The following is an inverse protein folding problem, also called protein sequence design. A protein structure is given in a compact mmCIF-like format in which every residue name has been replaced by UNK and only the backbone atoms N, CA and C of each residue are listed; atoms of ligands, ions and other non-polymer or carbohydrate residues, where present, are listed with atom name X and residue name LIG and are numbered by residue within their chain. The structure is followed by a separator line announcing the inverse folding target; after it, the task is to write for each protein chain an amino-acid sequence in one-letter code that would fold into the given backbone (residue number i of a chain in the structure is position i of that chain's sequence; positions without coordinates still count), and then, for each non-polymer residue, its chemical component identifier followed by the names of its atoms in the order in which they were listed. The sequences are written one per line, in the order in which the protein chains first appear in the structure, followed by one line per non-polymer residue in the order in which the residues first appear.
data_IF_288554016621
#
_entry.id   IF_288554016621
#
_cell.length_a   1.000
_cell.length_b   1.000
_cell.length_c   1.000
_cell.angle_alpha   90.00
_cell.angle_beta   90.00
_cell.angle_gamma   90.00
#
_symmetry.space_group_name_H-M   'P 1'
#
loop_
_entity.id
_entity.type
_entity.pdbx_description
1 polymer ?
#
# COMPACT_ATOMS: atom_id res chain seq x y z
N UNK A 1 0.78 -24.35 11.28
CA UNK A 1 0.22 -23.11 10.48
C UNK A 1 0.08 -24.08 8.89
N UNK A 2 -0.58 -24.16 8.48
CA UNK A 2 -1.00 -24.37 7.21
C UNK A 2 -0.35 -23.03 6.29
N UNK A 3 0.87 -23.60 5.32
CA UNK A 3 1.38 -22.51 4.05
C UNK A 3 -0.25 -22.36 3.68
N UNK A 4 -0.26 -21.25 2.41
CA UNK A 4 -0.71 -21.45 0.79
C UNK A 4 0.19 -21.46 -0.32
N UNK A 5 1.25 -22.09 0.19
CA UNK A 5 2.05 -22.27 -1.32
C UNK A 5 2.90 -21.18 -1.89
N UNK A 6 2.39 -19.64 -1.43
CA UNK A 6 3.29 -18.89 -2.14
C UNK A 6 4.33 -18.39 -0.99
N UNK A 7 5.35 -17.83 -1.70
CA UNK A 7 6.52 -17.09 -1.07
C UNK A 7 6.41 -15.73 -1.31
N UNK A 8 7.27 -15.05 -0.61
CA UNK A 8 8.12 -13.73 -1.03
C UNK A 8 9.29 -12.92 -0.77
N UNK A 9 10.19 -12.55 -1.49
CA UNK A 9 11.11 -12.63 -1.16
C UNK A 9 11.17 -10.39 -0.39
N UNK A 10 11.60 -10.61 1.08
CA UNK A 10 11.79 -9.52 1.88
C UNK A 10 12.24 -8.31 1.06
N UNK A 11 12.89 -8.39 -0.12
CA UNK A 11 13.90 -7.19 -1.03
C UNK A 11 13.23 -7.04 -1.93
N UNK A 12 12.15 -7.93 -2.28
CA UNK A 12 10.84 -7.25 -3.27
C UNK A 12 9.72 -6.57 -2.78
N UNK A 13 9.64 -6.53 -1.55
CA UNK A 13 8.58 -5.39 -0.67
C UNK A 13 9.23 -4.42 -1.07
N UNK A 14 8.02 -3.25 -1.09
CA UNK A 14 8.62 -1.67 -0.46
C UNK A 14 9.16 -1.67 0.55
N UNK A 15 10.03 -1.29 0.84
CA UNK A 15 10.50 -1.32 2.51
C UNK A 15 9.57 -0.77 3.36
N UNK A 16 8.35 0.38 2.97
CA UNK A 16 7.06 1.15 3.78
C UNK A 16 6.72 -0.36 4.46
N UNK A 17 6.33 -1.21 3.34
CA UNK A 17 5.45 -2.49 3.94
C UNK A 17 6.42 -3.57 4.35
N UNK A 18 7.26 -3.39 5.06
CA UNK A 18 7.52 -4.50 5.71
C UNK A 18 8.21 -3.89 7.06
N UNK A 19 8.20 -4.41 8.28
CA UNK A 19 9.13 -3.93 9.48
C UNK A 19 10.06 -5.12 9.82
N UNK A 20 11.43 -4.47 9.74
CA UNK A 20 12.82 -5.18 9.91
C UNK A 20 13.28 -4.43 11.35
N UNK A 21 12.59 -3.67 11.61
CA UNK A 21 13.41 -3.10 12.74
C UNK A 21 13.69 -4.11 14.02
N UNK A 22 14.80 -3.67 14.35
CA UNK A 22 15.39 -4.69 15.69
C UNK A 22 14.35 -4.49 16.88
N UNK A 23 14.22 -5.45 17.15
CA UNK A 23 13.81 -5.17 18.89
C UNK A 23 11.78 -5.00 18.60
N UNK A 24 11.73 -5.10 17.45
CA UNK A 24 10.16 -5.02 17.19
C UNK A 24 9.57 -6.22 16.78
N UNK A 25 8.64 -6.21 16.59
CA UNK A 25 7.86 -7.56 16.13
C UNK A 25 7.77 -7.67 14.23
N UNK A 26 8.32 -8.60 13.86
CA UNK A 26 8.62 -8.60 12.24
C UNK A 26 6.87 -8.46 11.77
N UNK A 27 6.79 -7.26 10.92
CA UNK A 27 5.03 -7.09 10.24
C UNK A 27 5.16 -7.25 8.93
N UNK A 28 4.49 -7.11 8.06
CA UNK A 28 4.34 -6.71 6.53
C UNK A 28 2.65 -6.64 6.23
N UNK A 29 2.78 -5.45 5.50
CA UNK A 29 1.56 -5.71 4.50
C UNK A 29 1.51 -6.83 3.93
N UNK A 30 -0.17 -7.26 4.28
CA UNK A 30 -0.49 -8.64 3.05
C UNK A 30 -0.84 -8.06 2.12
N UNK A 31 -0.52 -9.01 0.68
CA UNK A 31 -0.39 -8.12 -0.68
C UNK A 31 -1.75 -8.59 -0.77
N UNK A 32 -2.55 -9.76 -0.59
CA UNK A 32 -4.15 -9.86 -1.22
C UNK A 32 -5.03 -8.56 -0.34
N UNK A 33 -4.85 -8.50 1.10
CA UNK A 33 -5.83 -7.62 2.17
C UNK A 33 -5.22 -6.45 2.33
N UNK A 34 -4.12 -5.77 2.14
CA UNK A 34 -3.13 -4.53 1.97
C UNK A 34 -3.51 -4.26 3.47
N UNK A 35 -3.29 -5.03 4.34
CA UNK A 35 -3.64 -4.77 5.71
C UNK A 35 -2.10 -5.00 6.61
N UNK A 36 -1.25 -4.17 7.63
CA UNK A 36 -0.24 -5.10 8.33
C UNK A 36 -0.93 -6.06 9.01
N UNK A 37 0.00 -7.14 8.59
CA UNK A 37 0.13 -8.39 9.38
C UNK A 37 1.33 -9.14 10.06
N UNK A 38 1.43 -9.50 11.55
CA UNK A 38 1.94 -10.06 11.87
C UNK A 38 2.49 -11.43 11.31
N UNK A 39 3.86 -11.78 11.25
CA UNK A 39 4.63 -12.97 10.90
C UNK A 39 4.70 -13.35 11.75
N UNK A 40 4.66 -14.73 11.73
CA UNK A 40 4.94 -15.52 13.06
C UNK A 40 6.05 -16.90 11.84
N UNK A 41 6.84 -17.70 12.76
CA UNK A 41 7.23 -18.58 11.85
C UNK A 41 7.97 -18.51 10.54
N UNK A 42 8.00 -17.30 10.29
CA UNK A 42 8.67 -17.06 8.57
C UNK A 42 6.88 -16.34 7.45
N UNK A 43 6.20 -16.76 8.42
CA UNK A 43 4.74 -16.80 7.14
C UNK A 43 3.88 -15.62 7.95
N UNK A 44 3.11 -14.88 7.20
CA UNK A 44 2.36 -14.09 7.33
C UNK A 44 0.70 -14.90 8.11
N UNK A 45 0.57 -14.19 9.51
CA UNK A 45 -0.29 -15.15 10.16
C UNK A 45 -1.94 -14.93 10.15
N UNK A 46 -2.54 -16.18 10.16
CA UNK A 46 -3.66 -16.07 9.63
C UNK A 46 -5.02 -15.25 9.99
N UNK A 47 -5.42 -14.58 8.87
CA UNK A 47 -6.57 -12.93 9.11
C UNK A 47 -7.63 -13.26 8.18
N UNK A 48 -8.13 -12.65 8.37
CA UNK A 48 -9.41 -12.83 7.50
C UNK A 48 -9.41 -11.49 6.60
N UNK A 49 -10.23 -11.89 5.34
CA UNK A 49 -10.20 -10.74 4.01
C UNK A 49 -10.93 -9.34 4.76
N UNK A 50 -10.88 -8.55 3.56
CA UNK A 50 -11.80 -7.60 4.01
C UNK A 50 -12.87 -7.38 4.23
N UNK A 51 -13.76 -8.35 3.63
CA UNK A 51 -15.42 -8.71 4.21
C UNK A 51 -15.31 -9.07 5.41
N UNK A 52 -14.25 -9.21 6.41
CA UNK A 52 -14.51 -9.62 7.74
C UNK A 52 -14.89 -11.27 8.07
N UNK A 53 -15.17 -12.00 7.09
CA UNK A 53 -15.74 -13.24 7.39
C UNK A 53 -14.86 -14.43 6.65
N UNK A 54 -14.31 -14.03 5.21
CA UNK A 54 -13.74 -15.05 4.70
C UNK A 54 -12.16 -15.17 4.77
N UNK A 55 -11.53 -16.21 5.10
CA UNK A 55 -10.02 -16.17 5.44
C UNK A 55 -9.44 -15.54 4.14
N UNK A 56 -8.19 -14.71 4.54
CA UNK A 56 -7.49 -13.90 3.14
C UNK A 56 -6.49 -14.93 2.26
N UNK A 57 -6.61 -14.93 1.26
CA UNK A 57 -5.71 -15.79 0.53
C UNK A 57 -4.57 -15.98 1.00
N UNK A 58 -4.10 -14.25 1.36
CA UNK A 58 -2.61 -13.96 1.79
C UNK A 58 -1.78 -14.76 2.88
N UNK A 59 -2.92 -15.44 3.98
CA UNK A 59 -2.95 -15.88 4.98
C UNK A 59 -1.81 -17.17 4.81
N UNK A 60 -0.66 -17.26 5.77
CA UNK A 60 0.46 -18.61 4.92
C UNK A 60 1.18 -18.47 4.05
N UNK A 61 1.34 -17.35 3.48
CA UNK A 61 2.19 -16.75 2.57
C UNK A 61 3.63 -16.84 3.50
N UNK A 62 4.84 -17.35 2.53
CA UNK A 62 6.07 -17.20 3.61
C UNK A 62 6.78 -16.03 3.55
N UNK A 63 7.23 -15.28 4.25
CA UNK A 63 8.33 -14.42 4.29
C UNK A 63 9.87 -14.98 4.00
N UNK A 64 10.25 -14.91 2.82
CA UNK A 64 11.41 -15.29 3.30
C UNK A 64 12.26 -13.70 3.27
N UNK A 65 13.23 -13.73 4.51
CA UNK A 65 13.83 -12.67 4.69
C UNK A 65 15.71 -12.67 4.31
N UNK A 66 15.35 -12.33 3.24
CA UNK A 66 16.74 -12.07 2.18
C UNK A 66 17.63 -10.38 2.02
N UNK A 67 17.55 -9.81 3.19
CA UNK A 67 17.87 -8.90 3.41
C UNK A 67 18.07 -8.56 5.18
N UNK A 68 19.45 -7.48 5.62
CA UNK A 68 19.56 -7.23 7.02
C UNK A 68 18.33 -6.34 7.49
N UNK A 69 18.48 -5.88 8.90
CA UNK A 69 17.55 -4.52 9.36
C UNK A 69 18.20 -3.60 9.07
N UNK A 70 19.94 -3.24 8.69
CA UNK A 70 20.71 -2.30 8.13
C UNK A 70 20.25 -2.18 6.78
N UNK A 71 20.40 -2.88 6.00
CA UNK A 71 19.77 -2.57 4.09
C UNK A 71 18.24 -1.85 4.07
N UNK A 72 17.36 -3.11 4.63
CA UNK A 72 16.27 -2.40 4.88
C UNK A 72 16.09 -0.92 5.60
N UNK A 73 17.28 -0.52 6.53
CA UNK A 73 16.85 0.74 7.31
C UNK A 73 17.44 1.63 6.02
N UNK A 74 18.68 1.30 5.50
CA UNK A 74 18.60 2.18 4.07
C UNK A 74 18.23 2.40 3.15
N UNK A 75 17.56 1.50 2.70
CA UNK A 75 16.35 1.57 1.63
C UNK A 75 15.04 2.36 2.30
N UNK A 76 14.63 2.49 3.45
CA UNK A 76 13.73 3.40 4.02
C UNK A 76 14.35 4.32 3.69
N UNK A 77 15.21 5.01 4.60
CA UNK A 77 16.15 6.26 4.16
C UNK A 77 15.97 6.81 2.88
N UNK A 78 16.18 6.36 1.57
CA UNK A 78 16.32 6.49 0.43
C UNK A 78 14.79 6.57 -0.07
N UNK A 79 14.00 5.53 0.71
CA UNK A 79 11.98 5.47 -0.21
C UNK A 79 11.91 7.00 0.56
N UNK A 80 11.90 7.34 1.58
CA UNK A 80 11.48 8.48 2.08
C UNK A 80 11.76 9.93 1.84
N UNK A 81 13.54 10.32 1.40
CA UNK A 81 14.05 10.69 0.60
C UNK A 81 13.51 11.07 -1.06
N UNK A 82 12.91 10.08 -1.66
CA UNK A 82 12.17 9.96 -2.82
C UNK A 82 10.69 10.31 -3.07
N UNK A 83 10.18 10.13 -1.69
CA UNK A 83 8.61 10.34 -1.21
C UNK A 83 8.68 11.94 -1.28
N UNK A 84 9.73 12.52 0.10
CA UNK A 84 9.71 14.08 -0.16
C UNK A 84 9.88 14.80 -1.70
N UNK A 85 10.90 14.20 -2.11
CA UNK A 85 10.90 15.06 -3.61
C UNK A 85 9.61 14.89 -4.67
N UNK A 86 8.66 14.44 -4.24
CA UNK A 86 7.37 14.11 -4.96
C UNK A 86 6.73 15.34 -4.69
N UNK A 87 6.23 16.72 -5.66
CA UNK A 87 5.74 17.63 -5.49
C UNK A 87 4.05 17.32 -5.95
N UNK A 88 3.19 17.38 -5.05
CA UNK A 88 1.89 17.76 -5.54
C UNK A 88 1.52 18.44 -7.12
N UNK A 89 0.94 17.53 -8.20
CA UNK A 89 0.47 18.33 -9.20
C UNK A 89 -0.10 19.66 -8.70
N UNK A 90 -0.20 20.84 -9.66
CA UNK A 90 -0.79 22.04 -9.12
C UNK A 90 -1.31 21.93 -10.19
N UNK A 91 -2.91 21.16 -10.28
CA UNK A 91 -3.84 21.52 -11.00
C UNK A 91 -4.66 22.84 -11.47
N UNK A 92 -4.58 23.49 -12.65
CA UNK A 92 -5.04 24.50 -12.60
C UNK A 92 -6.13 24.47 -13.83
N UNK A 93 -7.04 24.83 -12.84
CA UNK A 93 -8.74 24.90 -13.69
C UNK A 93 -8.94 25.69 -14.48
N UNK A 94 -9.56 25.86 -15.52
CA UNK A 94 -9.98 26.43 -16.60
C UNK A 94 -10.88 27.48 -16.27
N UNK A 95 -10.87 29.00 -16.00
CA UNK A 95 -12.02 29.38 -15.90
C UNK A 95 -13.12 28.96 -16.63
N UNK A 96 -14.63 28.69 -16.07
CA UNK A 96 -15.44 28.33 -16.92
C UNK A 96 -15.72 29.92 -17.75
N UNK A 97 -15.89 30.07 -18.68
CA UNK A 97 -16.71 30.95 -20.00
C UNK A 97 -17.56 31.62 -19.23
N UNK A 98 -17.52 32.81 -19.46
CA UNK A 98 -18.66 33.49 -18.85
C UNK A 98 -20.23 32.92 -19.71
N UNK A 99 -20.99 32.72 -19.07
CA UNK A 99 -22.02 32.79 -19.77
C UNK A 99 -22.88 33.42 -20.75
N UNK A 100 -23.02 33.55 -22.09
CA UNK A 100 -23.63 34.38 -22.90
C UNK A 100 -24.82 34.79 -23.48
N UNK A 101 -24.96 36.10 -23.73
CA UNK A 101 -26.57 36.45 -23.88
C UNK A 101 -27.31 35.82 -24.79
N UNK A 102 -28.39 35.59 -24.11
CA UNK A 102 -29.33 34.36 -24.91
C UNK A 102 -30.03 35.74 -25.92
N UNK A 103 -29.13 35.23 -27.33
CA UNK A 103 -30.20 35.51 -28.62
C UNK A 103 -31.61 35.78 -28.45
N UNK A 104 -32.48 34.98 -27.86
CA UNK A 104 -33.87 34.65 -27.83
C UNK A 104 -34.35 33.91 -26.98
N UNK A 105 -35.76 34.92 -26.31
CA UNK A 105 -36.43 34.16 -25.32
C UNK A 105 -37.56 33.91 -25.42
N UNK A 106 -37.97 32.60 -25.50
CA UNK A 106 -39.67 32.00 -25.66
C UNK A 106 -40.57 32.04 -24.88
N UNK A 107 -41.54 33.15 -25.07
CA UNK A 107 -42.58 33.15 -23.51
C UNK A 107 -43.00 31.75 -22.98
N UNK A 108 -42.88 31.89 -21.84
CA UNK A 108 -43.60 30.83 -21.21
C UNK A 108 -45.45 30.72 -21.39
N UNK A 109 -45.43 29.40 -22.24
CA UNK A 109 -47.28 29.40 -21.77
C UNK A 109 -48.26 29.69 -20.69
#
# INVERSE_FOLDING_TARGET
MRSNGRSILASTLPPNDLNLHPGERLTMVCPDCRTWRVIRRGMIWPHRADDGVTRCPGSGTRLVVDLTSVEWRSAMVVAVRQAATRRGSRTHRKPAPPTPEPLHRIAAA
#
